data_IF_011941267660
#
_entry.id   IF_011941267660
#
_cell.length_a   1.000
_cell.length_b   1.000
_cell.length_c   1.000
_cell.angle_alpha   90.00
_cell.angle_beta   90.00
_cell.angle_gamma   90.00
#
_symmetry.space_group_name_H-M   'P 1'
#
loop_
_entity.id
_entity.type
_entity.pdbx_description
1 polymer ?
#
# COMPACT_ATOMS: atom_id res chain seq x y z
N UNK A 1 1.35 2.86 -15.68
CA UNK A 1 1.86 4.36 -15.57
C UNK A 1 3.07 4.79 -15.56
N UNK A 2 3.22 5.84 -16.45
CA UNK A 2 4.82 6.31 -15.92
C UNK A 2 3.85 7.37 -14.40
N UNK A 3 4.65 7.09 -13.22
CA UNK A 3 3.99 7.67 -12.07
C UNK A 3 5.24 8.57 -11.55
N UNK A 4 5.44 9.76 -11.89
CA UNK A 4 5.87 10.59 -11.21
C UNK A 4 6.54 10.70 -9.62
N UNK A 5 6.69 10.64 -8.82
CA UNK A 5 6.91 10.40 -7.40
C UNK A 5 7.01 11.39 -7.21
N UNK A 6 8.19 12.18 -8.15
CA UNK A 6 8.71 13.59 -7.73
C UNK A 6 7.59 14.78 -7.99
N UNK A 7 6.02 14.45 -8.13
CA UNK A 7 5.24 15.36 -8.14
C UNK A 7 3.83 15.25 -7.16
N UNK A 8 4.16 14.23 -6.06
CA UNK A 8 3.32 14.07 -5.42
C UNK A 8 3.71 15.05 -4.12
N UNK A 9 2.65 15.97 -3.40
CA UNK A 9 2.67 16.44 -2.47
C UNK A 9 2.26 15.65 -1.18
N UNK A 10 3.04 15.55 -0.51
CA UNK A 10 2.68 15.14 0.44
C UNK A 10 2.83 15.93 2.10
N UNK A 11 1.94 16.79 2.89
CA UNK A 11 2.15 17.04 4.20
C UNK A 11 2.03 16.50 4.88
N UNK A 12 3.07 16.13 5.95
CA UNK A 12 3.58 15.50 7.28
C UNK A 12 3.02 16.54 8.50
N UNK A 13 2.72 17.40 8.03
CA UNK A 13 2.70 18.80 9.25
C UNK A 13 1.20 18.42 9.56
N UNK A 14 0.04 18.14 8.33
CA UNK A 14 -1.01 17.17 8.76
C UNK A 14 -1.42 16.91 9.83
N UNK A 15 -2.09 16.87 10.36
CA UNK A 15 -2.84 15.83 11.25
C UNK A 15 -4.17 15.75 11.72
N UNK A 16 -4.90 15.42 10.64
CA UNK A 16 -6.65 15.46 10.01
C UNK A 16 -6.88 13.55 10.24
N UNK A 17 -7.74 13.10 10.86
CA UNK A 17 -8.18 11.69 10.15
C UNK A 17 -8.75 12.23 9.14
N UNK A 18 -7.88 11.08 8.25
CA UNK A 18 -8.29 10.09 6.88
C UNK A 18 -7.01 11.22 6.01
N UNK A 19 -6.52 12.08 6.73
CA UNK A 19 -5.64 12.81 5.55
C UNK A 19 -4.34 11.84 5.09
N UNK A 20 -4.09 11.72 4.29
CA UNK A 20 -2.90 11.10 3.12
C UNK A 20 -2.49 12.06 2.30
N UNK A 21 -1.41 11.51 1.16
CA UNK A 21 -1.45 11.97 -0.36
C UNK A 21 -2.44 11.88 -1.14
N UNK A 22 -3.26 10.91 -0.70
CA UNK A 22 -4.21 10.44 -2.03
C UNK A 22 -5.31 11.87 -1.76
N UNK A 23 -5.25 12.80 -0.44
CA UNK A 23 -6.45 13.05 -0.19
C UNK A 23 -6.35 14.70 -0.90
N UNK A 24 -5.19 15.09 -1.03
CA UNK A 24 -4.58 16.25 -1.32
C UNK A 24 -5.14 16.35 -2.83
N UNK A 25 -5.46 17.37 -3.13
CA UNK A 25 -6.12 18.27 -4.39
C UNK A 25 -5.30 17.77 -5.23
N UNK A 26 -3.85 18.38 -5.21
CA UNK A 26 -2.95 18.71 -5.96
C UNK A 26 -2.83 17.70 -7.07
N UNK A 27 -2.30 16.28 -5.73
CA UNK A 27 -2.22 15.07 -6.53
C UNK A 27 -3.05 14.27 -7.51
N UNK A 28 -4.88 14.70 -7.60
CA UNK A 28 -5.59 14.63 -8.09
C UNK A 28 -5.82 13.08 -8.53
N UNK A 29 -5.42 12.16 -7.23
CA UNK A 29 -5.97 10.96 -6.45
C UNK A 29 -7.05 10.18 -5.97
N UNK A 30 -7.70 11.35 -5.84
CA UNK A 30 -9.16 10.97 -4.83
C UNK A 30 -10.06 9.58 -5.65
N UNK A 31 -9.52 9.59 -6.89
CA UNK A 31 -10.13 8.30 -7.60
C UNK A 31 -9.69 7.22 -7.90
N UNK A 32 -7.97 7.09 -7.49
CA UNK A 32 -7.23 6.23 -7.84
C UNK A 32 -7.32 5.04 -7.13
N UNK A 33 -8.12 4.28 -6.14
CA UNK A 33 -8.45 3.28 -5.99
C UNK A 33 -9.73 2.67 -6.87
N UNK A 34 -10.59 3.47 -6.93
CA UNK A 34 -11.42 3.47 -8.57
C UNK A 34 -10.46 3.08 -10.03
N UNK A 35 -9.89 3.29 -10.06
CA UNK A 35 -8.86 3.26 -11.21
C UNK A 35 -8.24 2.26 -11.08
N UNK A 36 -7.70 1.83 -9.90
CA UNK A 36 -6.73 0.67 -9.98
C UNK A 36 -7.26 -0.32 -9.74
N UNK A 37 -8.46 -0.56 -8.83
CA UNK A 37 -9.87 -1.75 -8.97
C UNK A 37 -10.31 -1.94 -10.61
N UNK A 38 -10.18 -0.81 -11.10
CA UNK A 38 -11.17 -1.35 -12.96
C UNK A 38 -10.08 -1.45 -13.08
N UNK A 39 -8.53 -1.58 -13.17
CA UNK A 39 -7.55 -2.32 -13.56
C UNK A 39 -7.23 -3.58 -13.69
N UNK A 40 -7.06 -3.55 -12.19
CA UNK A 40 -7.00 -4.61 -11.61
C UNK A 40 -7.71 -5.95 -12.60
N UNK A 41 -9.19 -6.07 -12.71
CA UNK A 41 -10.40 -6.77 -12.95
C UNK A 41 -10.06 -6.33 -14.52
N UNK A 42 -9.21 -5.25 -15.35
CA UNK A 42 -9.49 -5.63 -16.63
C UNK A 42 -8.51 -6.83 -17.08
N UNK A 43 -8.77 -6.69 -18.65
CA UNK A 43 -7.60 -7.71 -18.96
C UNK A 43 -6.05 -7.81 -18.78
N UNK A 44 -6.12 -6.24 -18.51
CA UNK A 44 -4.56 -6.00 -18.68
C UNK A 44 -4.17 -6.41 -17.11
N UNK A 45 -4.80 -5.96 -15.77
CA UNK A 45 -4.88 -6.82 -14.60
C UNK A 45 -4.99 -8.47 -14.58
N UNK A 46 -5.42 -9.17 -14.91
CA UNK A 46 -5.62 -10.36 -15.32
C UNK A 46 -6.11 -11.17 -13.79
N UNK A 47 -7.05 -10.15 -13.46
CA UNK A 47 -7.35 -10.80 -12.04
C UNK A 47 -9.51 -11.63 -12.40
N UNK A 48 -9.71 -10.88 -13.43
CA UNK A 48 -10.87 -11.34 -13.70
C UNK A 48 -11.60 -12.75 -13.25
N UNK A 49 -12.51 -12.85 -12.98
CA UNK A 49 -13.28 -13.99 -12.76
C UNK A 49 -13.80 -14.62 -13.65
N UNK A 50 -14.52 -14.49 -14.54
CA UNK A 50 -15.06 -14.93 -15.51
C UNK A 50 -14.60 -16.29 -15.80
N UNK A 51 -13.01 -16.31 -16.09
CA UNK A 51 -12.58 -17.19 -16.45
C UNK A 51 -11.44 -17.85 -14.83
N UNK A 52 -11.69 -19.19 -14.52
CA UNK A 52 -11.29 -19.44 -13.11
C UNK A 52 -9.59 -19.24 -13.13
N UNK A 53 -8.72 -18.77 -14.37
CA UNK A 53 -7.52 -18.24 -14.38
C UNK A 53 -7.34 -17.03 -13.31
N UNK A 54 -8.29 -16.24 -12.80
CA UNK A 54 -7.99 -14.97 -12.05
C UNK A 54 -8.32 -15.55 -11.02
N UNK A 55 -9.22 -16.69 -10.36
CA UNK A 55 -8.76 -16.91 -9.10
C UNK A 55 -7.47 -18.09 -8.61
N UNK A 56 -6.96 -18.16 -9.59
CA UNK A 56 -5.61 -19.07 -9.35
C UNK A 56 -4.32 -18.01 -8.92
N UNK A 57 -4.56 -17.02 -10.32
CA UNK A 57 -3.90 -15.63 -9.98
C UNK A 57 -3.71 -15.02 -8.69
N UNK A 58 -5.17 -15.02 -8.27
CA UNK A 58 -5.33 -14.38 -6.70
C UNK A 58 -4.80 -15.39 -5.54
N UNK A 59 -4.81 -16.63 -5.91
CA UNK A 59 -4.15 -17.60 -4.73
C UNK A 59 -3.01 -17.81 -4.75
N UNK A 60 -1.95 -17.63 -6.00
CA UNK A 60 -1.04 -17.48 -6.06
C UNK A 60 -0.23 -15.67 -5.45
N UNK A 61 -1.14 -14.77 -5.61
CA UNK A 61 -0.61 -13.58 -5.40
C UNK A 61 -0.57 -14.01 -3.58
N UNK A 62 -1.69 -14.02 -3.30
CA UNK A 62 -2.04 -14.00 -1.60
C UNK A 62 -1.02 -15.27 -1.18
N UNK A 63 -0.63 -15.96 -1.47
CA UNK A 63 0.44 -17.19 -1.39
C UNK A 63 1.91 -16.70 -1.07
N UNK A 64 2.38 -15.62 -2.50
CA UNK A 64 3.29 -14.77 -2.59
C UNK A 64 3.59 -13.85 -1.37
N UNK A 65 2.46 -12.79 -1.09
CA UNK A 65 2.09 -12.24 -0.05
C UNK A 65 2.49 -12.60 1.50
N UNK A 66 2.10 -13.75 1.49
CA UNK A 66 2.40 -14.30 2.53
C UNK A 66 3.87 -14.91 2.89
N UNK A 67 4.30 -15.56 2.02
CA UNK A 67 5.66 -15.41 1.97
C UNK A 67 6.62 -14.80 2.30
N UNK A 68 6.57 -13.55 1.27
CA UNK A 68 7.21 -12.02 1.67
C UNK A 68 7.22 -11.56 2.96
N UNK A 69 6.24 -12.16 3.73
CA UNK A 69 5.47 -11.33 5.21
C UNK A 69 6.29 -12.14 5.95
N UNK A 70 6.33 -13.56 5.78
CA UNK A 70 7.15 -14.57 6.70
C UNK A 70 8.77 -14.29 6.32
N UNK A 71 9.63 -13.68 5.48
CA UNK A 71 10.66 -13.77 5.05
C UNK A 71 11.18 -12.17 5.87
N UNK A 72 9.96 -11.59 5.80
CA UNK A 72 10.17 -9.88 6.11
C UNK A 72 10.73 -10.11 7.37
N UNK A 73 9.38 -10.54 7.95
CA UNK A 73 9.60 -11.28 9.38
C UNK A 73 11.14 -11.43 9.87
N UNK A 74 11.56 -12.92 9.43
CA UNK A 74 12.75 -13.68 9.68
C UNK A 74 13.74 -12.38 9.80
N UNK A 75 13.80 -11.90 8.70
CA UNK A 75 14.70 -10.52 8.10
C UNK A 75 15.11 -10.24 9.08
N UNK A 76 13.68 -9.02 10.07
CA UNK A 76 13.56 -7.89 10.82
C UNK A 76 14.48 -8.68 12.38
N UNK A 77 13.84 -9.71 12.71
CA UNK A 77 14.43 -10.24 13.89
C UNK A 77 15.46 -10.71 13.68
N UNK A 78 15.76 -11.12 12.71
CA UNK A 78 17.56 -11.74 12.29
C UNK A 78 18.22 -10.70 12.69
N UNK A 79 18.26 -9.19 12.21
CA UNK A 79 18.97 -8.58 11.85
C UNK A 79 18.78 -7.31 12.64
N UNK A 80 17.75 -6.70 13.08
CA UNK A 80 17.73 -5.81 14.06
C UNK A 80 17.98 -6.23 15.79
N UNK A 81 18.96 -5.22 16.04
CA UNK A 81 19.15 -6.01 17.26
C UNK A 81 18.59 -5.11 18.51
N UNK A 82 16.98 -4.57 18.03
CA UNK A 82 15.89 -4.30 18.95
C UNK A 82 14.91 -5.49 19.06
N UNK A 83 14.10 -5.37 20.25
CA UNK A 83 12.85 -6.55 19.92
C UNK A 83 12.03 -6.30 18.66
N UNK A 84 11.47 -6.88 18.40
CA UNK A 84 11.03 -6.76 17.55
C UNK A 84 9.94 -5.96 16.81
N UNK A 85 9.62 -4.90 16.63
CA UNK A 85 8.55 -3.85 16.30
C UNK A 85 7.52 -4.31 15.28
N UNK A 86 7.45 -5.34 15.51
CA UNK A 86 6.91 -6.29 14.59
C UNK A 86 4.99 -5.96 14.08
N UNK A 87 4.13 -5.09 15.33
CA UNK A 87 3.23 -4.66 15.31
C UNK A 87 3.27 -3.59 14.72
N UNK A 88 4.42 -2.86 15.04
CA UNK A 88 4.37 -1.71 14.06
C UNK A 88 4.35 -1.49 12.70
N UNK A 89 5.12 -2.76 12.00
CA UNK A 89 5.87 -3.13 11.09
C UNK A 89 4.58 -4.14 10.21
N UNK A 90 3.89 -4.81 10.98
CA UNK A 90 2.32 -5.35 10.91
C UNK A 90 1.35 -4.82 9.54
N UNK A 91 1.13 -3.19 10.26
CA UNK A 91 0.07 -2.03 9.29
C UNK A 91 0.55 -1.33 8.57
N UNK A 92 0.37 -1.15 7.05
CA UNK A 92 0.29 -0.47 6.74
C UNK A 92 -0.58 0.47 6.98
N UNK A 93 -0.41 2.04 7.07
CA UNK A 93 -1.47 2.88 7.66
C UNK A 93 -0.90 3.90 6.63
N UNK A 94 -1.59 4.21 5.70
CA UNK A 94 -1.72 5.05 4.14
C UNK A 94 -2.70 6.07 4.46
N UNK A 95 -3.09 6.46 5.89
CA UNK A 95 -3.68 7.80 5.95
C UNK A 95 -3.88 7.48 7.47
N UNK A 96 -3.77 8.73 8.46
CA UNK A 96 -4.28 9.04 9.50
C UNK A 96 -5.63 8.57 10.07
N UNK A 97 -5.40 8.50 11.25
CA UNK A 97 -6.50 7.82 12.21
C UNK A 97 -6.39 9.14 13.14
N UNK A 98 -7.83 9.17 14.22
CA UNK A 98 -7.89 9.38 15.25
C UNK A 98 -7.06 9.75 16.10
N UNK A 99 -6.10 8.18 16.62
CA UNK A 99 -5.69 7.72 17.40
C UNK A 99 -3.64 7.99 17.12
N UNK A 100 -3.62 7.72 15.95
CA UNK A 100 -2.15 7.04 15.40
C UNK A 100 -1.97 8.06 13.77
N UNK A 101 -0.74 8.44 13.60
CA UNK A 101 -0.47 8.84 12.44
C UNK A 101 -0.57 7.89 11.33
N UNK A 102 -0.31 8.00 9.32
CA UNK A 102 0.06 7.52 8.79
C UNK A 102 1.49 6.72 9.04
N UNK A 103 2.04 5.74 8.24
CA UNK A 103 3.38 5.34 8.38
C UNK A 103 4.30 5.35 6.97
N UNK A 104 3.03 5.77 6.06
CA UNK A 104 3.29 5.70 4.50
C UNK A 104 3.20 7.01 3.90
N UNK A 105 4.25 7.83 3.63
CA UNK A 105 4.31 9.09 3.24
C UNK A 105 5.49 9.66 2.00
N UNK A 106 5.45 10.13 1.29
CA UNK A 106 6.19 11.04 0.17
C UNK A 106 7.00 11.73 1.12
N UNK A 107 8.35 11.44 0.24
CA UNK A 107 9.22 12.96 1.14
C UNK A 107 9.81 13.11 -0.03
N UNK A 108 9.98 14.35 -0.22
CA UNK A 108 10.48 15.29 -1.86
C UNK A 108 9.93 14.43 -3.21
N UNK A 109 8.41 14.31 -2.99
CA UNK A 109 7.72 14.50 -4.03
C UNK A 109 7.13 15.81 -4.41
#
# INVERSE_FOLDING_TARGET
>A
PDIHLDSIRDNLAIHRPGYSFLADPDNKLQNAFRALSKLAFSKKGGFSFEKNTGKDKMRRYLSKCDAFVRLLYASIHMTSGMPARGEELRVIRWADTVAVQRNVFIYKG
#
